data_IF_586670477253
#
_entry.id   IF_586670477253
#
_cell.length_a   1.000
_cell.length_b   1.000
_cell.length_c   1.000
_cell.angle_alpha   90.00
_cell.angle_beta   90.00
_cell.angle_gamma   90.00
#
_symmetry.space_group_name_H-M   'P 1'
#
loop_
_entity.id
_entity.type
_entity.pdbx_description
1 polymer ?
#
# COMPACT_ATOMS: atom_id res chain seq x y z
N UNK A 1 -12.98 -30.87 2.08
CA UNK A 1 -12.08 -30.56 0.60
C UNK A 1 -11.39 -29.50 1.20
N UNK A 2 -9.55 -29.96 0.83
CA UNK A 2 -8.43 -29.07 1.62
C UNK A 2 -9.00 -27.28 0.54
N UNK A 3 -8.38 -26.33 1.46
CA UNK A 3 -8.23 -24.99 0.88
C UNK A 3 -7.91 -24.77 -0.21
N UNK A 4 -6.55 -25.88 -0.84
CA UNK A 4 -5.81 -26.01 -2.22
C UNK A 4 -7.37 -25.73 -3.33
N UNK A 5 -8.38 -26.60 -2.90
CA UNK A 5 -9.30 -26.32 -4.23
C UNK A 5 -9.91 -25.06 -4.01
N UNK A 6 -10.36 -24.51 -2.59
CA UNK A 6 -11.60 -23.50 -2.81
C UNK A 6 -10.49 -22.20 -3.01
N UNK A 7 -9.25 -22.06 -2.67
CA UNK A 7 -8.47 -21.02 -3.15
C UNK A 7 -8.22 -20.85 -4.36
N UNK A 8 -8.36 -21.97 -5.10
CA UNK A 8 -7.97 -21.69 -6.89
C UNK A 8 -9.47 -21.14 -7.33
N UNK A 9 -10.76 -21.77 -6.81
CA UNK A 9 -11.72 -20.54 -7.42
C UNK A 9 -12.36 -19.41 -6.87
N UNK A 10 -11.77 -18.78 -6.08
CA UNK A 10 -11.52 -17.56 -5.50
C UNK A 10 -11.55 -16.54 -6.67
N UNK A 11 -11.52 -16.44 -7.68
CA UNK A 11 -11.67 -15.28 -8.39
C UNK A 11 -12.82 -14.89 -9.44
N UNK A 12 -13.92 -16.00 -8.91
CA UNK A 12 -15.24 -16.34 -9.87
C UNK A 12 -16.58 -17.13 -8.62
N UNK A 13 -15.89 -17.83 -7.51
CA UNK A 13 -16.84 -18.13 -6.68
C UNK A 13 -17.67 -16.92 -5.48
N UNK A 14 -16.29 -15.91 -5.74
CA UNK A 14 -16.58 -14.94 -4.43
C UNK A 14 -17.71 -14.00 -5.19
N UNK A 15 -18.19 -14.09 -6.64
CA UNK A 15 -18.95 -13.48 -7.36
C UNK A 15 -20.54 -14.51 -7.88
N UNK A 16 -20.20 -15.39 -6.82
CA UNK A 16 -21.49 -16.15 -6.94
C UNK A 16 -21.72 -17.40 -8.04
N UNK A 17 -20.52 -17.54 -8.22
CA UNK A 17 -20.15 -19.01 -9.53
C UNK A 17 -20.58 -19.68 -8.34
N UNK A 18 -21.02 -21.25 -9.08
CA UNK A 18 -21.97 -21.37 -10.58
C UNK A 18 -22.83 -20.48 -11.14
N UNK A 19 -23.40 -20.12 -10.14
CA UNK A 19 -24.79 -19.09 -10.39
C UNK A 19 -24.40 -17.81 -11.24
N UNK A 20 -25.66 -17.36 -12.51
CA UNK A 20 -24.60 -16.30 -13.42
C UNK A 20 -25.71 -15.03 -12.49
N UNK A 21 -24.51 -14.13 -11.77
CA UNK A 21 -24.53 -12.94 -10.70
C UNK A 21 -24.54 -11.48 -11.76
N UNK A 22 -25.06 -10.64 -12.12
CA UNK A 22 -24.43 -9.22 -11.95
C UNK A 22 -23.35 -9.17 -11.84
N UNK A 23 -22.98 -9.65 -10.64
CA UNK A 23 -21.48 -9.20 -9.87
C UNK A 23 -20.32 -10.15 -10.85
N UNK A 24 -20.77 -11.30 -11.16
CA UNK A 24 -19.90 -12.19 -11.91
C UNK A 24 -19.79 -11.94 -13.78
N UNK A 25 -20.48 -11.03 -13.97
CA UNK A 25 -20.97 -10.82 -15.19
C UNK A 25 -20.15 -9.81 -15.49
N UNK A 26 -20.06 -8.79 -14.58
CA UNK A 26 -19.37 -7.62 -14.10
C UNK A 26 -18.33 -7.38 -13.78
N UNK A 27 -17.94 -8.28 -12.91
CA UNK A 27 -16.09 -8.25 -12.30
C UNK A 27 -15.20 -9.68 -12.94
N UNK A 28 -15.88 -10.19 -13.56
CA UNK A 28 -15.55 -11.48 -13.69
C UNK A 28 -14.67 -11.53 -15.57
N UNK A 29 -13.71 -11.52 -16.18
CA UNK A 29 -12.24 -11.37 -15.47
C UNK A 29 -12.21 -10.34 -14.67
N UNK A 30 -11.28 -10.72 -13.72
CA UNK A 30 -10.79 -9.23 -12.95
C UNK A 30 -9.56 -8.70 -13.78
N UNK A 31 -9.15 -7.19 -13.56
CA UNK A 31 -8.01 -6.90 -14.25
C UNK A 31 -6.81 -7.45 -13.89
N UNK A 32 -6.37 -6.77 -12.71
CA UNK A 32 -5.21 -6.80 -11.71
C UNK A 32 -5.24 -8.27 -11.02
N UNK A 33 -4.48 -9.13 -10.70
CA UNK A 33 -4.31 -9.67 -9.18
C UNK A 33 -2.45 -9.50 -8.86
N UNK A 34 -2.82 -8.96 -7.34
CA UNK A 34 -1.97 -8.62 -6.95
C UNK A 34 -1.14 -9.71 -5.83
N UNK A 35 0.12 -10.17 -6.70
CA UNK A 35 0.66 -11.32 -4.90
C UNK A 35 2.05 -11.18 -4.96
N UNK A 36 2.43 -11.94 -4.03
CA UNK A 36 4.00 -11.73 -3.91
C UNK A 36 4.70 -13.06 -4.63
N UNK A 37 5.94 -13.08 -5.33
CA UNK A 37 6.33 -13.88 -6.15
C UNK A 37 6.41 -15.37 -5.73
N UNK A 38 6.32 -15.63 -4.44
CA UNK A 38 6.36 -17.28 -3.59
C UNK A 38 5.46 -18.13 -3.18
N UNK A 39 3.88 -17.30 -3.86
CA UNK A 39 2.71 -18.04 -3.92
C UNK A 39 2.35 -18.09 -5.70
N UNK A 40 3.27 -18.00 -6.33
CA UNK A 40 2.71 -18.31 -7.99
C UNK A 40 2.62 -19.19 -8.29
N UNK A 41 3.10 -20.45 -7.85
CA UNK A 41 2.87 -22.05 -8.22
C UNK A 41 1.66 -22.15 -7.40
N UNK A 42 1.57 -21.88 -6.20
CA UNK A 42 0.60 -22.52 -5.09
C UNK A 42 -0.88 -21.56 -4.82
N UNK A 43 -1.03 -20.73 -5.61
CA UNK A 43 -2.25 -19.97 -5.88
C UNK A 43 -2.08 -19.12 -7.10
N UNK A 44 -1.61 -18.68 -7.26
CA UNK A 44 -1.62 -18.08 -9.07
C UNK A 44 -2.13 -19.21 -9.79
N UNK A 45 -1.30 -20.09 -10.53
CA UNK A 45 -1.98 -20.85 -11.85
C UNK A 45 -2.57 -22.05 -11.41
N UNK A 46 -2.84 -22.22 -10.35
CA UNK A 46 -4.27 -23.22 -9.39
C UNK A 46 -5.64 -21.81 -9.70
N UNK A 47 -5.79 -20.90 -9.69
CA UNK A 47 -6.74 -20.22 -9.86
C UNK A 47 -6.51 -19.72 -11.66
N UNK A 48 -5.65 -19.60 -12.36
CA UNK A 48 -5.53 -19.66 -13.78
C UNK A 48 -6.33 -20.88 -14.41
N UNK A 49 -5.24 -22.07 -14.30
CA UNK A 49 -6.64 -23.44 -14.36
C UNK A 49 -7.98 -23.32 -14.57
N UNK A 50 -8.07 -23.48 -12.92
CA UNK A 50 -9.64 -23.71 -12.52
C UNK A 50 -10.27 -22.57 -13.51
N UNK A 51 -10.01 -21.14 -13.32
CA UNK A 51 -10.89 -20.49 -14.43
C UNK A 51 -11.25 -20.96 -15.80
N UNK A 52 -9.90 -21.42 -16.25
CA UNK A 52 -10.27 -22.14 -17.62
C UNK A 52 -11.32 -23.04 -17.91
N UNK A 53 -10.82 -23.78 -16.75
CA UNK A 53 -11.68 -24.99 -16.94
C UNK A 53 -13.25 -24.98 -16.44
N UNK A 54 -13.73 -24.03 -15.57
CA UNK A 54 -14.62 -23.95 -15.33
C UNK A 54 -15.47 -22.95 -15.68
N UNK A 55 -14.63 -21.76 -16.41
CA UNK A 55 -15.24 -20.49 -16.86
C UNK A 55 -15.23 -20.33 -18.43
N UNK A 56 -13.80 -21.02 -19.00
CA UNK A 56 -13.17 -20.96 -20.50
C UNK A 56 -12.68 -19.72 -20.61
N UNK A 57 -12.46 -18.76 -19.60
CA UNK A 57 -11.86 -17.31 -19.58
C UNK A 57 -10.42 -17.45 -18.69
N UNK A 58 -9.49 -16.95 -18.93
CA UNK A 58 -8.39 -16.31 -17.75
C UNK A 58 -9.02 -15.57 -16.73
N UNK A 59 -8.75 -16.29 -15.09
CA UNK A 59 -9.49 -14.80 -14.31
C UNK A 59 -9.27 -14.03 -14.57
N UNK A 60 -7.68 -13.53 -14.81
CA UNK A 60 -7.58 -11.39 -15.37
C UNK A 60 -6.65 -11.31 -15.83
N UNK A 61 -5.78 -10.48 -16.09
CA UNK A 61 -5.91 -9.99 -16.84
C UNK A 61 -3.74 -9.86 -17.11
N UNK A 62 -3.86 -9.02 -15.80
CA UNK A 62 -2.28 -8.94 -15.18
C UNK A 62 -2.03 -9.39 -13.58
N UNK A 63 -1.35 -10.07 -13.24
CA UNK A 63 -0.36 -9.72 -12.27
C UNK A 63 0.84 -9.08 -11.68
N UNK A 64 0.46 -8.49 -10.79
CA UNK A 64 1.40 -7.53 -10.20
C UNK A 64 1.68 -8.43 -9.42
N UNK A 65 3.53 -8.44 -9.24
CA UNK A 65 4.04 -9.27 -8.40
C UNK A 65 4.98 -8.39 -7.01
N UNK A 66 5.16 -8.43 -6.45
CA UNK A 66 5.56 -7.73 -5.14
C UNK A 66 7.08 -8.35 -4.41
N UNK A 67 7.78 -8.03 -4.36
CA UNK A 67 8.73 -8.60 -3.04
C UNK A 67 7.74 -8.84 -1.53
N UNK A 68 8.58 -9.62 -0.68
CA UNK A 68 8.04 -9.95 0.69
C UNK A 68 8.45 -9.18 1.45
N UNK A 69 8.03 -8.48 2.65
CA UNK A 69 8.77 -8.06 3.88
C UNK A 69 8.97 -9.46 4.53
N UNK A 70 10.35 -9.29 5.08
CA UNK A 70 11.41 -9.97 5.55
C UNK A 70 12.08 -9.10 6.93
N UNK A 71 12.43 -10.12 8.23
CA UNK A 71 12.88 -9.53 9.39
C UNK A 71 13.99 -8.91 9.21
N UNK A 72 14.31 -8.03 10.38
CA UNK A 72 15.62 -7.18 10.16
C UNK A 72 17.49 -8.16 9.33
N UNK A 73 17.05 -9.74 9.47
CA UNK A 73 18.19 -10.57 9.12
C UNK A 73 18.39 -10.81 7.55
N UNK A 74 16.94 -9.99 7.11
CA UNK A 74 16.47 -11.21 6.11
C UNK A 74 15.91 -12.09 6.06
N UNK A 75 15.49 -12.78 6.83
CA UNK A 75 14.92 -14.42 6.83
C UNK A 75 13.19 -14.37 6.46
N UNK A 76 12.59 -14.91 6.01
CA UNK A 76 11.62 -14.72 5.70
C UNK A 76 10.46 -14.72 7.08
N UNK A 77 9.67 -14.10 7.28
CA UNK A 77 8.74 -14.25 8.54
C UNK A 77 7.85 -15.32 8.56
N UNK A 78 7.98 -15.91 9.64
CA UNK A 78 7.21 -17.16 9.67
C UNK A 78 6.48 -17.46 11.18
N UNK A 79 5.05 -17.93 11.80
CA UNK A 79 5.15 -17.92 12.95
C UNK A 79 5.90 -19.31 13.75
N UNK A 80 6.36 -20.36 12.86
CA UNK A 80 7.47 -21.09 13.94
C UNK A 80 8.64 -20.64 14.32
N UNK A 81 9.04 -19.14 13.21
CA UNK A 81 10.26 -18.71 13.72
C UNK A 81 10.16 -17.57 14.71
N UNK A 82 8.92 -17.53 15.04
CA UNK A 82 8.65 -16.30 15.88
C UNK A 82 8.91 -14.97 15.41
N UNK A 83 9.57 -14.94 14.43
CA UNK A 83 10.04 -13.54 13.92
C UNK A 83 9.02 -12.69 12.88
N UNK A 84 7.67 -12.77 13.08
CA UNK A 84 6.87 -11.94 12.55
C UNK A 84 6.45 -11.23 13.07
N UNK A 85 6.17 -9.88 12.82
CA UNK A 85 5.99 -8.27 13.30
C UNK A 85 4.67 -8.31 13.06
N UNK A 86 3.16 -7.66 13.96
CA UNK A 86 2.10 -7.92 14.06
C UNK A 86 2.12 -6.30 13.61
N UNK A 87 1.06 -6.12 13.13
CA UNK A 87 1.17 -4.52 12.07
C UNK A 87 0.28 -3.86 13.08
N UNK A 88 -0.62 -4.53 13.87
CA UNK A 88 -1.26 -3.72 15.14
C UNK A 88 -0.15 -3.17 16.48
N UNK A 89 0.86 -4.03 16.60
CA UNK A 89 1.80 -3.33 17.65
C UNK A 89 2.54 -2.25 17.25
N UNK A 90 2.81 -2.15 16.02
CA UNK A 90 3.20 -1.05 14.67
C UNK A 90 2.27 -0.22 14.85
N UNK A 91 1.39 -0.34 14.80
CA UNK A 91 0.36 1.08 14.82
C UNK A 91 0.31 1.50 16.35
N UNK A 92 0.05 0.46 17.13
CA UNK A 92 -0.40 1.10 18.74
C UNK A 92 0.77 2.05 18.94
N UNK A 93 2.38 1.83 18.58
CA UNK A 93 3.46 2.64 19.21
C UNK A 93 3.81 3.48 18.06
N UNK A 94 3.50 3.63 16.89
CA UNK A 94 4.30 4.51 16.14
C UNK A 94 3.51 4.71 15.32
N UNK A 95 1.77 4.70 15.03
CA UNK A 95 0.35 5.16 14.50
C UNK A 95 1.00 4.63 13.17
N UNK A 96 -0.08 4.20 12.40
CA UNK A 96 -0.89 3.81 10.93
C UNK A 96 0.23 4.76 9.74
N UNK A 97 0.20 5.80 10.13
CA UNK A 97 0.80 6.67 8.95
C UNK A 97 2.43 6.17 8.69
N UNK A 98 3.07 5.94 9.90
CA UNK A 98 4.49 5.51 10.23
C UNK A 98 4.78 4.46 9.19
N UNK A 99 3.66 3.18 9.85
CA UNK A 99 3.59 2.00 9.20
C UNK A 99 4.18 1.95 7.74
N UNK A 100 2.69 2.51 7.11
CA UNK A 100 2.52 2.85 5.78
C UNK A 100 3.12 3.85 4.80
N UNK A 101 3.95 4.53 5.42
CA UNK A 101 5.07 5.28 4.63
C UNK A 101 6.44 4.11 5.09
N UNK A 102 6.81 3.82 5.66
CA UNK A 102 7.69 2.79 5.56
C UNK A 102 7.82 1.67 4.85
N UNK A 103 6.36 0.69 4.95
CA UNK A 103 6.38 0.18 3.10
C UNK A 103 6.29 0.74 2.15
N UNK A 104 5.90 1.89 1.84
CA UNK A 104 5.70 2.43 0.51
C UNK A 104 7.36 2.79 0.01
N UNK A 105 7.68 3.90 0.95
CA UNK A 105 9.29 4.02 0.65
C UNK A 105 10.16 3.26 0.84
N UNK A 106 10.14 2.38 1.41
CA UNK A 106 10.93 1.09 1.47
C UNK A 106 11.83 0.18 -0.16
N UNK A 107 10.94 0.30 -0.66
CA UNK A 107 10.64 -1.05 -2.01
C UNK A 107 10.78 -0.45 -3.14
N UNK A 108 11.70 -0.92 -3.73
CA UNK A 108 11.78 -1.24 -5.55
C UNK A 108 10.59 -2.51 -5.69
N UNK A 109 9.89 -2.48 -7.17
CA UNK A 109 8.76 -3.08 -7.47
C UNK A 109 9.72 -4.58 -7.81
N UNK A 110 9.12 -5.48 -6.79
CA UNK A 110 9.41 -7.08 -7.27
C UNK A 110 10.64 -7.08 -6.20
N UNK A 111 11.30 -5.98 -5.49
CA UNK A 111 12.38 -6.57 -4.81
C UNK A 111 11.57 -6.61 -2.82
N UNK A 112 12.23 -7.81 -2.16
CA UNK A 112 11.87 -7.97 -1.04
C UNK A 112 12.57 -6.75 0.20
N UNK A 113 11.61 -6.66 1.22
CA UNK A 113 12.18 -5.31 2.01
C UNK A 113 12.31 -5.43 3.81
N UNK A 114 13.58 -5.68 4.37
CA UNK A 114 13.47 -5.53 5.48
C UNK A 114 12.93 -5.11 6.22
N UNK A 115 12.35 -4.83 7.34
CA UNK A 115 12.15 -4.45 8.47
C UNK A 115 12.81 -4.09 9.44
N UNK A 116 12.57 -2.91 9.43
CA UNK A 116 13.32 -2.34 10.79
C UNK A 116 12.76 -1.45 11.83
N UNK A 117 12.66 -1.47 13.06
CA UNK A 117 12.13 -0.46 13.70
C UNK A 117 12.67 1.06 13.74
N UNK A 118 13.49 0.96 13.88
CA UNK A 118 14.40 2.50 13.56
C UNK A 118 14.00 3.52 11.97
N UNK A 119 13.50 2.68 11.32
CA UNK A 119 13.07 2.93 9.83
C UNK A 119 11.65 3.30 9.77
N UNK A 120 10.54 2.67 10.83
CA UNK A 120 9.37 3.19 11.19
C UNK A 120 9.21 4.27 11.98
N UNK A 121 9.97 4.34 13.26
CA UNK A 121 10.55 5.64 13.87
C UNK A 121 11.06 6.98 13.14
N UNK A 122 11.93 7.04 12.36
CA UNK A 122 12.22 7.43 11.17
C UNK A 122 10.92 7.99 10.01
N UNK A 123 9.87 7.08 9.54
CA UNK A 123 8.66 7.49 8.82
C UNK A 123 7.93 8.15 9.96
N UNK A 124 7.39 7.95 10.98
CA UNK A 124 6.44 8.89 12.47
C UNK A 124 7.41 10.06 12.55
N UNK A 125 8.92 10.54 12.68
CA UNK A 125 9.31 11.35 12.61
C UNK A 125 9.42 12.23 11.38
N UNK A 126 9.31 11.81 10.22
CA UNK A 126 9.09 12.81 8.90
C UNK A 126 7.17 12.79 9.08
N UNK A 127 6.76 12.18 9.26
CA UNK A 127 5.14 12.32 9.15
C UNK A 127 4.60 13.42 10.53
N UNK A 128 5.29 13.69 11.54
CA UNK A 128 5.33 14.98 12.49
C UNK A 128 5.94 15.98 11.68
N UNK A 129 6.93 15.23 11.14
CA UNK A 129 7.67 17.39 10.54
C UNK A 129 6.59 18.15 9.47
N UNK A 130 6.23 16.98 8.66
CA UNK A 130 5.56 17.39 7.58
C UNK A 130 4.01 18.25 8.54
N UNK A 131 3.59 17.37 9.18
CA UNK A 131 2.19 18.16 10.39
C UNK A 131 2.53 19.32 11.00
N UNK A 132 3.66 18.98 11.86
CA UNK A 132 4.40 20.06 12.23
C UNK A 132 4.35 21.40 11.14
N UNK A 133 4.89 21.60 10.25
CA UNK A 133 5.13 22.43 9.58
C UNK A 133 3.84 22.83 8.76
N UNK A 134 2.97 22.13 8.78
CA UNK A 134 1.96 22.19 8.07
C UNK A 134 0.94 23.43 8.81
N UNK A 135 0.99 22.56 9.84
CA UNK A 135 0.08 23.48 11.31
C UNK A 135 0.81 24.95 11.24
N UNK A 136 2.48 25.10 11.44
CA UNK A 136 2.94 26.16 11.38
C UNK A 136 2.17 27.26 10.38
N UNK A 137 1.94 26.59 8.99
CA UNK A 137 1.69 27.63 7.88
C UNK A 137 0.18 28.06 8.18
N UNK A 138 -0.74 27.49 8.34
CA UNK A 138 -1.73 27.05 9.03
C UNK A 138 -2.13 28.92 9.67
N UNK A 139 -1.36 28.33 11.59
CA UNK A 139 -1.54 29.16 12.10
C UNK A 139 -1.12 30.79 11.75
N UNK A 140 0.26 31.02 10.66
CA UNK A 140 0.23 31.78 10.52
C UNK A 140 -0.52 32.84 9.32
N UNK A 141 -1.27 31.67 8.66
CA UNK A 141 -2.56 32.50 7.69
C UNK A 141 -3.57 32.56 8.37
N UNK A 142 -4.11 32.09 9.34
CA UNK A 142 -5.02 32.74 10.04
C UNK A 142 -4.58 33.86 10.68
N UNK A 143 -3.22 33.99 11.29
CA UNK A 143 -3.31 35.29 12.00
C UNK A 143 -2.73 36.52 10.92
N UNK A 144 -2.25 36.26 9.80
CA UNK A 144 -2.23 37.27 8.71
C UNK A 144 -4.08 37.63 8.50
N UNK A 145 -4.81 36.66 8.26
CA UNK A 145 -6.38 37.08 8.20
C UNK A 145 -7.14 37.98 9.05
N UNK A 146 -6.34 38.01 10.15
CA UNK A 146 -7.19 38.40 11.23
C UNK A 146 -6.49 40.25 11.51
N UNK A 147 -5.22 40.33 11.12
CA UNK A 147 -4.48 41.35 10.41
C UNK A 147 -4.93 41.65 9.56
N UNK A 148 -6.04 41.34 8.45
CA UNK A 148 -6.01 41.88 7.35
C UNK A 148 -5.30 41.98 6.17
N UNK A 149 -4.21 40.97 6.14
CA UNK A 149 -3.60 40.65 5.39
C UNK A 149 -3.68 39.56 4.41
N UNK A 150 -3.76 39.41 3.13
CA UNK A 150 -4.06 38.82 2.30
C UNK A 150 -2.81 38.38 1.34
N UNK A 151 -2.53 36.72 0.84
CA UNK A 151 -1.92 36.60 -0.19
C UNK A 151 -1.62 37.04 -1.53
N UNK A 152 -3.20 37.34 -1.62
CA UNK A 152 -3.82 37.97 -3.09
C UNK A 152 -3.39 38.79 -3.95
N UNK A 153 -2.78 39.17 -4.54
CA UNK A 153 -1.48 40.23 -5.22
C UNK A 153 -0.06 40.41 -4.97
N UNK A 154 0.03 39.43 -4.47
CA UNK A 154 1.77 39.04 -4.14
C UNK A 154 2.10 38.48 -5.42
N UNK A 155 3.04 39.33 -6.17
CA UNK A 155 3.84 39.45 -7.51
C UNK A 155 5.16 38.62 -7.31
N UNK A 156 5.79 38.23 -8.38
CA UNK A 156 7.18 37.64 -8.14
C UNK A 156 7.98 38.62 -7.91
N UNK A 157 7.42 39.99 -8.07
CA UNK A 157 8.69 40.60 -7.45
C UNK A 157 8.68 41.15 -6.13
N UNK A 158 7.75 40.79 -5.14
CA UNK A 158 7.51 40.98 -3.72
C UNK A 158 8.39 39.91 -3.22
N UNK A 159 8.83 38.70 -4.28
CA UNK A 159 9.52 37.32 -3.49
C UNK A 159 10.77 37.66 -3.07
N UNK A 160 11.22 37.09 -1.94
CA UNK A 160 12.70 37.50 -1.67
C UNK A 160 13.59 36.21 -2.67
N UNK A 161 14.80 36.17 -2.58
CA UNK A 161 15.43 35.20 -3.06
C UNK A 161 15.35 33.80 -2.97
N UNK A 162 14.83 33.72 -1.86
CA UNK A 162 14.77 31.92 -1.28
C UNK A 162 13.44 31.78 -2.23
N UNK A 163 12.57 32.19 -1.96
CA UNK A 163 11.28 32.35 -2.51
C UNK A 163 11.32 31.93 -4.08
N UNK A 164 11.56 33.04 -5.01
CA UNK A 164 11.90 32.36 -6.17
C UNK A 164 12.63 31.42 -6.38
N UNK A 165 13.50 30.88 -5.52
CA UNK A 165 14.22 29.71 -5.73
C UNK A 165 13.57 28.78 -5.30
N UNK A 166 12.72 28.25 -4.72
CA UNK A 166 11.69 27.24 -4.40
C UNK A 166 10.56 26.81 -5.43
N UNK A 167 10.17 28.50 -6.03
CA UNK A 167 9.26 28.00 -6.83
C UNK A 167 9.77 28.06 -8.27
#
# INVERSE_FOLDING_TARGET
LDTWFSSALWPFSTLGWPEKTEDLDYFYPTDVLVTGYDIIFFWVIRMVFSGYEQTGKAPFHTVLIHGLVRDSQGRKMSKSLGNGIDPLEVIDKYGADALRLTLITGNAPGNDMRFYWERVESSRNFANKVWNASRFMLMNFEQAAEKGISIDGVSLADLTQADKWIL
#
